data_IF_255325216895
#
_entry.id   IF_255325216895
#
_cell.length_a   1.000
_cell.length_b   1.000
_cell.length_c   1.000
_cell.angle_alpha   90.00
_cell.angle_beta   90.00
_cell.angle_gamma   90.00
#
_symmetry.space_group_name_H-M   'P 1'
#
loop_
_entity.id
_entity.type
_entity.pdbx_description
1 polymer ?
#
# COMPACT_ATOMS: atom_id res chain seq x y z
N UNK A 1 -7.23 42.17 -3.34
CA UNK A 1 -8.83 42.08 -2.91
C UNK A 1 -9.04 41.24 -3.99
N UNK A 2 -8.97 41.24 -5.27
CA UNK A 2 -9.64 40.63 -6.73
C UNK A 2 -8.22 39.18 -6.19
N UNK A 3 -7.16 39.61 -6.33
CA UNK A 3 -6.42 37.86 -6.27
C UNK A 3 -6.43 37.57 -5.15
N UNK A 4 -7.05 37.37 -3.76
CA UNK A 4 -7.26 36.38 -2.63
C UNK A 4 -8.64 35.78 -2.70
N UNK A 5 -9.79 36.63 -3.57
CA UNK A 5 -11.02 35.63 -3.75
C UNK A 5 -10.41 34.95 -4.97
N UNK A 6 -9.23 34.99 -5.58
CA UNK A 6 -9.40 33.58 -6.49
C UNK A 6 -8.33 32.91 -5.55
N UNK A 7 -7.58 32.91 -5.21
CA UNK A 7 -7.09 31.75 -4.13
C UNK A 7 -8.16 31.16 -3.52
N UNK A 8 -8.88 31.50 -2.67
CA UNK A 8 -10.08 31.56 -2.02
C UNK A 8 -10.83 30.12 -2.59
N UNK A 9 -10.83 29.86 -3.85
CA UNK A 9 -12.06 29.28 -4.71
C UNK A 9 -11.41 27.72 -5.26
N UNK A 10 -10.20 27.44 -4.69
CA UNK A 10 -9.63 26.04 -4.58
C UNK A 10 -9.70 25.53 -3.80
N UNK A 11 -10.07 26.01 -2.15
CA UNK A 11 -10.51 24.99 -0.90
C UNK A 11 -11.81 24.23 -1.53
N UNK A 12 -11.86 23.89 -2.33
CA UNK A 12 -13.47 22.79 -2.70
C UNK A 12 -12.75 21.60 -2.17
N UNK A 13 -13.54 20.97 -1.16
CA UNK A 13 -12.98 19.24 -0.60
C UNK A 13 -13.22 18.24 -1.87
N UNK A 14 -11.65 18.39 -2.88
CA UNK A 14 -11.67 17.42 -3.57
C UNK A 14 -10.09 16.81 -2.93
N UNK A 15 -10.13 15.41 -3.25
CA UNK A 15 -9.26 14.69 -2.89
C UNK A 15 -7.73 14.37 -3.52
N UNK A 16 -7.09 14.86 -2.23
CA UNK A 16 -5.82 15.14 -2.72
C UNK A 16 -5.13 13.93 -4.03
N UNK A 17 -4.28 15.00 -5.39
CA UNK A 17 -4.08 13.74 -6.53
C UNK A 17 -3.57 12.68 -5.80
N UNK A 18 -4.27 11.39 -6.11
CA UNK A 18 -3.66 10.25 -6.09
C UNK A 18 -2.14 9.86 -7.27
N UNK A 19 -1.41 9.44 -6.41
CA UNK A 19 -0.27 8.77 -7.45
C UNK A 19 -0.28 7.65 -7.26
N UNK A 20 -0.55 6.87 -8.39
CA UNK A 20 -0.78 5.17 -8.14
C UNK A 20 0.66 4.63 -9.18
N UNK A 21 0.86 3.49 -8.78
CA UNK A 21 2.27 2.91 -9.19
C UNK A 21 1.63 1.78 -10.06
N UNK A 22 2.36 0.70 -10.59
CA UNK A 22 2.22 -1.01 -11.42
C UNK A 22 2.34 -1.65 -10.45
N UNK A 23 1.16 -3.05 -10.24
CA UNK A 23 1.35 -3.83 -9.80
C UNK A 23 2.78 -4.87 -9.33
N UNK A 24 3.63 -3.99 -11.04
CA UNK A 24 5.05 -5.10 -10.51
C UNK A 24 6.11 -3.73 -9.87
N UNK A 25 5.20 -2.87 -9.63
CA UNK A 25 6.42 -1.88 -8.82
C UNK A 25 6.28 -1.92 -7.27
N UNK A 26 4.81 -2.14 -7.45
CA UNK A 26 4.22 -2.32 -6.02
C UNK A 26 4.94 -3.84 -5.20
N UNK A 27 5.22 -4.74 -6.10
CA UNK A 27 5.43 -6.19 -5.81
C UNK A 27 7.33 -5.70 -5.66
N UNK A 28 8.01 -5.34 -6.21
CA UNK A 28 8.97 -5.41 -6.38
C UNK A 28 9.66 -4.25 -5.26
N UNK A 29 8.88 -3.11 -4.24
CA UNK A 29 9.13 -2.06 -3.49
C UNK A 29 8.66 -3.16 -1.95
N UNK A 30 7.94 -4.24 -2.72
CA UNK A 30 7.55 -4.52 -1.07
C UNK A 30 8.67 -5.94 -0.64
N UNK A 31 9.12 -6.33 -1.87
CA UNK A 31 10.04 -7.73 -1.14
C UNK A 31 11.52 -6.83 -1.35
N UNK A 32 11.94 -5.65 -1.92
CA UNK A 32 13.06 -5.10 -1.86
C UNK A 32 13.19 -4.98 -0.48
N UNK A 33 12.04 -4.16 0.43
CA UNK A 33 11.88 -3.46 1.31
C UNK A 33 11.25 -4.35 2.60
N UNK A 34 11.81 -5.90 2.62
CA UNK A 34 10.99 -6.61 3.45
C UNK A 34 9.78 -6.37 3.85
N UNK A 35 8.81 -6.02 3.33
CA UNK A 35 7.49 -5.18 3.19
C UNK A 35 7.02 -4.32 3.60
N UNK A 36 8.26 -3.74 4.40
CA UNK A 36 7.77 -2.05 4.82
C UNK A 36 7.56 -1.28 3.89
N UNK A 37 7.38 -1.07 2.68
CA UNK A 37 6.31 -1.01 1.38
C UNK A 37 4.93 -0.83 1.67
N UNK A 38 4.66 -2.61 2.20
CA UNK A 38 2.84 -2.80 2.51
C UNK A 38 2.42 -1.67 3.07
N UNK A 39 3.35 -1.22 4.60
CA UNK A 39 3.07 -0.79 5.75
C UNK A 39 2.26 0.96 5.17
N UNK A 40 3.48 1.07 4.37
CA UNK A 40 3.62 2.75 3.71
C UNK A 40 2.21 2.66 2.58
N UNK A 41 2.34 1.76 1.95
CA UNK A 41 0.97 1.37 0.90
C UNK A 41 -0.60 1.58 1.81
N UNK A 42 -0.53 0.99 2.79
CA UNK A 42 -1.65 0.90 3.67
C UNK A 42 -1.91 2.26 4.35
N UNK A 43 -0.90 3.07 4.68
CA UNK A 43 -0.90 4.23 5.17
C UNK A 43 -1.58 5.16 4.16
N UNK A 44 -0.49 5.22 2.73
CA UNK A 44 -1.52 5.94 1.94
C UNK A 44 -3.20 5.47 1.26
N UNK A 45 -3.39 4.24 1.08
CA UNK A 45 -4.40 3.39 1.04
C UNK A 45 -5.54 4.21 2.46
N UNK A 46 -5.27 4.80 3.76
CA UNK A 46 -6.05 4.86 4.96
C UNK A 46 -6.51 6.48 4.74
N UNK A 47 -4.91 7.03 3.98
CA UNK A 47 -4.97 8.63 4.11
C UNK A 47 -6.18 9.06 2.60
N UNK A 48 -6.47 8.06 1.43
CA UNK A 48 -7.47 8.10 0.54
C UNK A 48 -8.97 8.15 1.25
N UNK A 49 -8.90 7.02 1.96
CA UNK A 49 -10.28 6.91 2.78
C UNK A 49 -10.80 7.90 3.74
N UNK A 50 -9.47 8.62 4.32
CA UNK A 50 -9.40 9.82 5.68
C UNK A 50 -10.31 11.11 4.56
N UNK A 51 -9.52 11.32 3.49
CA UNK A 51 -10.21 12.53 3.04
C UNK A 51 -11.35 12.42 1.66
N UNK A 52 -11.57 10.86 1.38
CA UNK A 52 -12.96 10.90 0.76
C UNK A 52 -13.81 10.37 1.36
N UNK A 53 -13.70 9.91 3.11
CA UNK A 53 -15.01 10.38 4.00
C UNK A 53 -15.07 11.56 4.80
N UNK A 54 -14.35 12.42 4.35
CA UNK A 54 -14.41 13.64 5.55
C UNK A 54 -13.71 12.85 7.25
N UNK A 55 -13.04 11.33 6.90
CA UNK A 55 -13.19 11.13 8.41
C UNK A 55 -11.99 11.66 9.18
N UNK A 56 -12.35 11.91 10.95
CA UNK A 56 -11.40 12.00 11.92
C UNK A 56 -10.12 10.56 12.45
N UNK A 57 -9.66 9.96 11.33
CA UNK A 57 -9.14 8.70 11.47
C UNK A 57 -7.65 8.91 11.27
N UNK A 58 -6.45 8.36 12.10
CA UNK A 58 -4.82 8.70 11.66
C UNK A 58 -4.47 7.37 10.94
N UNK A 59 -4.22 7.84 9.68
CA UNK A 59 -3.95 6.84 8.80
C UNK A 59 -2.78 6.53 9.17
N UNK A 60 -2.13 6.72 9.37
CA UNK A 60 -0.09 6.10 10.31
C UNK A 60 -0.43 5.54 11.46
N UNK A 61 -1.07 5.25 12.47
CA UNK A 61 -1.37 4.45 13.28
C UNK A 61 -2.19 2.85 12.59
N UNK A 62 -3.36 3.41 12.03
CA UNK A 62 -3.90 2.58 11.28
C UNK A 62 -3.25 1.47 10.58
N UNK A 63 -1.66 2.17 9.48
CA UNK A 63 -0.89 1.41 8.90
C UNK A 63 -0.10 0.54 9.49
N UNK A 64 0.83 1.42 11.31
CA UNK A 64 1.59 0.70 11.63
C UNK A 64 0.79 -0.50 12.64
N UNK A 65 -0.64 -0.28 13.02
CA UNK A 65 -1.50 -1.44 13.61
C UNK A 65 -2.04 -2.47 12.67
N UNK A 66 -1.45 -2.77 11.39
CA UNK A 66 -1.90 -3.48 10.69
C UNK A 66 -2.98 -4.88 11.15
N UNK A 67 -2.22 -5.19 11.81
CA UNK A 67 -2.77 -6.75 12.69
C UNK A 67 -4.42 -5.97 13.10
N UNK A 68 -5.05 -5.10 13.67
CA UNK A 68 -6.34 -4.65 13.99
C UNK A 68 -6.47 -3.96 12.56
N UNK A 69 -6.30 -3.09 11.85
CA UNK A 69 -6.56 -2.65 10.67
C UNK A 69 -6.68 -2.66 9.05
N UNK A 70 -6.14 -4.02 9.20
CA UNK A 70 -5.86 -4.23 7.56
C UNK A 70 -7.22 -5.15 7.26
N UNK A 71 -7.72 -5.94 8.04
CA UNK A 71 -9.48 -6.23 7.69
C UNK A 71 -10.31 -5.16 7.21
N UNK A 72 -10.37 -3.97 8.44
CA UNK A 72 -11.83 -2.71 7.95
C UNK A 72 -10.70 -2.47 6.70
N UNK A 73 -9.28 -2.07 6.59
CA UNK A 73 -9.14 -1.76 5.24
C UNK A 73 -9.51 -2.23 4.21
N UNK A 74 -9.34 -3.83 3.85
CA UNK A 74 -9.65 -4.66 2.62
C UNK A 74 -11.14 -4.68 2.90
N UNK A 75 -12.31 -4.55 3.50
CA UNK A 75 -13.61 -4.96 3.35
C UNK A 75 -13.93 -3.38 2.88
N UNK A 76 -13.43 -1.99 3.03
CA UNK A 76 -13.37 -0.66 2.44
C UNK A 76 -13.02 -0.16 1.32
N UNK A 77 -12.21 -1.11 0.53
CA UNK A 77 -11.25 -1.03 -0.55
C UNK A 77 -12.58 -1.90 -1.50
N UNK A 78 -12.89 -2.92 -1.05
CA UNK A 78 -14.23 -3.92 -1.55
C UNK A 78 -15.05 -3.04 -1.74
N UNK A 79 -15.75 -2.65 -0.69
CA UNK A 79 -17.09 -1.78 -0.52
C UNK A 79 -17.14 -0.54 -2.23
N UNK A 80 -15.63 0.07 -2.23
CA UNK A 80 -15.87 1.37 -2.35
C UNK A 80 -15.61 0.86 -4.41
N UNK A 81 -14.13 0.20 -3.92
CA UNK A 81 -14.60 -0.76 -5.89
C UNK A 81 -16.09 -1.49 -6.23
N UNK A 82 -16.77 -1.78 -5.16
CA UNK A 82 -18.07 -2.06 -6.02
C UNK A 82 -19.04 -0.61 -6.33
N UNK A 83 -19.08 0.27 -5.66
CA UNK A 83 -19.54 1.57 -5.61
C UNK A 83 -19.39 2.39 -7.24
N UNK A 84 -17.71 1.89 -7.49
CA UNK A 84 -17.82 2.44 -8.68
C UNK A 84 -17.72 1.47 -10.14
N UNK A 85 -18.47 0.70 -9.49
CA UNK A 85 -18.84 -0.56 -10.61
C UNK A 85 -17.88 -1.39 -11.14
N UNK A 86 -17.32 -1.67 -10.26
CA UNK A 86 -16.20 -3.11 -9.88
C UNK A 86 -16.33 -3.87 -9.10
N UNK A 87 -16.50 -5.36 -9.55
CA UNK A 87 -16.63 -6.73 -8.56
C UNK A 87 -15.92 -7.04 -7.76
N UNK A 88 -14.44 -6.88 -7.27
CA UNK A 88 -13.46 -7.88 -7.12
C UNK A 88 -14.03 -9.09 -6.12
N UNK A 89 -13.50 -10.11 -7.08
CA UNK A 89 -13.99 -11.66 -6.02
C UNK A 89 -12.77 -11.80 -5.54
N UNK A 90 -12.77 -10.95 -4.14
CA UNK A 90 -12.00 -11.79 -2.87
C UNK A 90 -12.38 -11.73 -1.59
N UNK A 91 -12.10 -12.38 -0.78
CA UNK A 91 -12.73 -12.29 0.48
C UNK A 91 -11.65 -11.45 1.42
N UNK A 92 -12.31 -10.76 1.57
CA UNK A 92 -11.11 -9.65 2.67
C UNK A 92 -11.25 -10.45 4.02
N UNK A 93 -11.81 -11.16 4.23
CA UNK A 93 -10.96 -12.03 5.95
C UNK A 93 -10.36 -13.09 5.13
N UNK A 94 -10.64 -14.09 4.33
CA UNK A 94 -9.17 -14.68 3.80
C UNK A 94 -8.00 -14.33 3.35
N UNK A 95 -8.05 -12.92 3.08
CA UNK A 95 -6.44 -12.10 2.68
C UNK A 95 -6.45 -11.43 3.81
N UNK A 96 -7.14 -11.23 5.00
CA UNK A 96 -6.09 -10.68 6.45
C UNK A 96 -5.38 -11.90 7.01
N UNK A 97 -6.58 -13.10 7.15
CA UNK A 97 -5.69 -14.23 7.75
C UNK A 97 -4.33 -14.75 7.22
N UNK A 98 -4.60 -14.80 6.05
CA UNK A 98 -3.30 -15.05 4.63
C UNK A 98 -2.25 -13.85 5.11
N UNK A 99 -2.50 -13.00 4.84
CA UNK A 99 -1.02 -11.84 5.08
C UNK A 99 -0.79 -11.72 6.72
N UNK A 100 -1.55 -12.29 7.61
CA UNK A 100 -1.01 -12.02 9.05
C UNK A 100 -0.15 -13.66 8.96
N UNK A 101 -0.76 -14.47 8.83
CA UNK A 101 -0.22 -15.99 9.11
C UNK A 101 0.94 -16.02 8.33
N UNK A 102 1.22 -15.52 7.10
CA UNK A 102 2.60 -15.49 6.01
C UNK A 102 3.66 -14.76 6.71
N UNK A 103 2.71 -13.64 6.98
CA UNK A 103 3.87 -12.48 8.19
C UNK A 103 4.25 -13.03 9.33
N UNK A 104 3.69 -13.92 10.04
CA UNK A 104 4.24 -14.95 10.96
C UNK A 104 5.35 -15.62 10.99
N UNK A 105 5.78 -16.17 9.75
CA UNK A 105 6.88 -16.64 9.35
C UNK A 105 8.12 -16.37 9.14
N UNK A 106 8.44 -15.01 9.62
CA UNK A 106 9.20 -14.22 9.93
C UNK A 106 10.61 -15.06 10.84
N UNK A 107 9.74 -15.96 11.64
CA UNK A 107 10.11 -16.65 13.17
C UNK A 107 10.52 -18.06 12.54
N UNK A 108 11.15 -18.34 11.14
CA UNK A 108 11.70 -19.70 10.67
C UNK A 108 12.82 -19.11 11.05
N UNK A 109 13.15 -20.50 10.98
CA UNK A 109 15.34 -20.80 10.79
C UNK A 109 15.66 -20.03 9.64
N UNK A 110 16.91 -19.49 9.43
CA UNK A 110 17.44 -19.56 7.95
C UNK A 110 17.49 -20.67 7.05
N UNK A 111 17.24 -20.24 5.46
CA UNK A 111 16.53 -19.39 5.27
C UNK A 111 15.65 -19.50 4.73
N UNK A 112 14.45 -19.95 5.58
CA UNK A 112 13.16 -19.97 5.46
C UNK A 112 12.11 -18.87 5.73
N UNK A 113 12.68 -18.17 6.69
CA UNK A 113 12.42 -16.34 7.35
C UNK A 113 11.54 -15.89 5.98
N UNK A 114 12.32 -15.93 4.57
CA UNK A 114 12.06 -15.45 3.53
C UNK A 114 10.80 -15.65 2.74
N UNK A 115 9.85 -16.79 3.53
CA UNK A 115 8.73 -17.13 3.48
C UNK A 115 7.89 -16.38 3.63
N UNK A 116 8.33 -15.09 4.28
CA UNK A 116 7.08 -14.68 5.00
C UNK A 116 7.10 -13.14 4.21
N UNK A 117 8.40 -12.67 2.90
CA UNK A 117 7.63 -11.88 2.46
C UNK A 117 6.77 -11.87 1.05
N UNK A 118 6.60 -13.42 1.20
CA UNK A 118 5.38 -13.46 0.25
C UNK A 118 3.67 -13.55 0.80
N UNK A 119 3.73 -12.64 1.63
CA UNK A 119 2.55 -11.66 2.12
C UNK A 119 2.12 -10.84 1.64
N UNK A 120 2.50 -10.46 0.62
CA UNK A 120 2.69 -9.42 -0.56
C UNK A 120 1.08 -10.11 -1.07
N UNK A 121 1.40 -11.04 -1.71
CA UNK A 121 0.45 -12.10 -2.44
C UNK A 121 -1.05 -11.54 -1.87
N UNK A 122 -1.17 -11.64 -0.95
CA UNK A 122 -2.29 -11.54 -0.35
C UNK A 122 -2.73 -9.77 -0.39
N UNK A 123 -1.90 -8.67 -0.77
CA UNK A 123 -2.47 -7.58 -0.75
C UNK A 123 -2.36 -7.78 -2.32
N UNK A 124 -1.80 -8.16 -3.14
CA UNK A 124 -2.42 -7.69 -4.68
C UNK A 124 -3.71 -7.46 -4.96
N UNK A 125 -4.80 -8.47 -4.69
CA UNK A 125 -6.08 -8.39 -5.18
C UNK A 125 -6.88 -6.83 -4.66
N UNK A 126 -6.47 -6.86 -3.46
CA UNK A 126 -6.69 -5.06 -3.10
C UNK A 126 -6.17 -4.54 -3.11
N UNK A 127 -4.90 -4.07 -3.70
CA UNK A 127 -3.66 -3.10 -4.36
C UNK A 127 -4.55 -3.06 -5.65
N UNK A 128 -4.72 -4.13 -6.25
CA UNK A 128 -5.72 -3.49 -7.74
C UNK A 128 -6.67 -3.46 -8.01
N UNK A 129 -7.71 -3.76 -6.74
CA UNK A 129 -9.07 -3.43 -7.06
C UNK A 129 -8.93 -2.10 -6.55
N UNK A 130 -8.41 -1.33 -5.65
CA UNK A 130 -8.42 -0.24 -5.19
C UNK A 130 -7.94 0.97 -6.32
N UNK A 131 -6.73 0.90 -6.74
CA UNK A 131 -6.47 1.30 -8.54
C UNK A 131 -7.53 1.55 -9.22
N UNK A 132 -8.22 0.22 -9.23
CA UNK A 132 -8.86 -0.09 -10.79
C UNK A 132 -10.07 0.94 -10.34
N UNK A 133 -10.67 1.39 -8.98
CA UNK A 133 -11.83 2.04 -8.31
C UNK A 133 -11.20 2.77 -8.52
N UNK A 134 -10.33 3.92 -8.12
CA UNK A 134 -9.60 4.98 -7.83
C UNK A 134 -9.66 6.02 -9.55
N UNK A 135 -9.64 4.45 -10.56
CA UNK A 135 -9.40 5.00 -11.85
C UNK A 135 -10.64 5.50 -12.32
N UNK A 136 -11.84 4.70 -11.88
CA UNK A 136 -13.24 4.32 -12.64
C UNK A 136 -13.73 6.02 -12.09
N UNK A 137 -13.57 6.11 -10.50
CA UNK A 137 -14.19 7.34 -10.08
C UNK A 137 -13.62 8.61 -10.57
N UNK A 138 -14.94 9.20 -11.03
CA UNK A 138 -14.95 11.06 -11.39
C UNK A 138 -14.08 12.00 -10.57
N UNK A 139 -13.95 11.53 -9.21
CA UNK A 139 -13.87 12.44 -8.35
C UNK A 139 -12.23 12.55 -7.73
N UNK A 140 -11.58 11.52 -8.23
CA UNK A 140 -10.33 11.22 -8.13
C UNK A 140 -9.39 11.55 -9.20
N UNK A 141 -8.34 12.57 -9.03
CA UNK A 141 -7.61 12.94 -10.05
C UNK A 141 -6.50 11.69 -9.78
N UNK A 142 -6.20 11.35 -10.92
CA UNK A 142 -4.74 10.36 -10.81
C UNK A 142 -3.54 10.74 -11.67
N UNK A 143 -2.35 10.74 -10.75
CA UNK A 143 -0.90 10.79 -11.32
C UNK A 143 -0.48 9.68 -11.40
N UNK A 144 -0.26 9.14 -12.86
CA UNK A 144 0.23 7.80 -13.18
C UNK A 144 1.97 7.72 -12.90
N UNK A 145 2.51 6.83 -11.71
CA UNK A 145 3.46 7.33 -11.36
C UNK A 145 4.50 6.12 -12.46
N UNK A 146 5.09 6.82 -13.86
CA UNK A 146 6.12 5.43 -14.61
C UNK A 146 7.40 5.36 -14.38
N UNK A 147 7.74 6.30 -13.27
CA UNK A 147 9.14 6.04 -12.87
C UNK A 147 9.20 6.16 -11.14
N UNK A 148 10.10 5.31 -10.46
CA UNK A 148 10.70 5.30 -9.14
C UNK A 148 11.02 6.86 -8.40
N UNK A 149 10.08 7.12 -7.79
CA UNK A 149 10.32 8.85 -6.88
C UNK A 149 11.79 8.49 -5.97
N UNK A 150 11.78 10.05 -6.04
CA UNK A 150 13.65 10.03 -5.83
C UNK A 150 13.30 9.65 -4.04
N UNK A 151 12.47 9.53 -3.16
CA UNK A 151 12.56 8.45 -1.62
C UNK A 151 12.09 7.10 -2.43
N UNK A 152 11.75 6.16 -3.40
CA UNK A 152 11.59 5.00 -3.74
C UNK A 152 13.40 4.66 -4.04
N UNK A 153 13.72 5.59 -4.56
CA UNK A 153 15.30 5.11 -5.38
C UNK A 153 16.40 5.28 -4.25
N UNK A 154 16.01 6.39 -2.93
CA UNK A 154 16.55 6.19 -1.91
C UNK A 154 16.52 5.02 -0.95
N UNK A 155 15.13 4.11 -0.65
CA UNK A 155 15.16 3.22 -0.37
C UNK A 155 15.72 1.75 -0.97
N UNK A 156 15.47 1.78 -2.35
CA UNK A 156 15.93 1.03 -2.64
C UNK A 156 17.51 0.40 -2.73
N UNK A 157 18.61 1.70 -3.03
CA UNK A 157 19.75 1.64 -2.49
C UNK A 157 19.98 1.21 -0.92
N UNK A 158 19.21 1.54 0.12
CA UNK A 158 19.38 1.16 1.42
C UNK A 158 19.57 -0.16 1.81
N UNK A 159 18.04 -0.39 0.88
CA UNK A 159 17.98 -1.99 1.33
C UNK A 159 18.22 -2.60 0.30
N UNK A 160 19.00 -3.11 -0.79
CA UNK A 160 19.68 -3.45 -1.55
C UNK A 160 21.17 -4.22 -1.38
N UNK A 161 21.99 -2.97 -0.28
CA UNK A 161 22.76 -3.23 0.53
C UNK A 161 22.52 -4.31 1.64
N UNK A 162 21.38 -4.14 2.15
CA UNK A 162 20.94 -5.50 3.36
C UNK A 162 20.71 -7.08 2.75
N UNK A 163 19.86 -6.80 1.39
CA UNK A 163 20.41 -7.98 0.86
C UNK A 163 21.06 -8.58 0.34
N UNK A 164 22.46 -7.64 0.02
CA UNK A 164 23.62 -8.18 -0.11
C UNK A 164 24.28 -9.06 1.05
N UNK A 165 23.99 -8.38 2.21
CA UNK A 165 24.69 -8.69 3.51
C UNK A 165 23.90 -10.21 3.99
N UNK A 166 22.65 -10.01 3.78
CA UNK A 166 21.78 -11.26 4.08
C UNK A 166 22.44 -12.28 3.31
N UNK A 167 22.70 -12.45 1.84
CA UNK A 167 22.52 -13.18 0.93
C UNK A 167 24.36 -13.54 1.64
N UNK A 168 24.78 -12.80 1.45
CA UNK A 168 26.52 -13.59 2.36
C UNK A 168 26.51 -14.08 3.36
N UNK A 169 25.40 -13.46 4.33
CA UNK A 169 25.32 -14.24 5.78
C UNK A 169 24.87 -15.65 5.84
N UNK A 170 24.22 -15.89 4.64
CA UNK A 170 23.39 -17.40 3.77
C UNK A 170 24.24 -17.96 3.63
N UNK A 171 25.11 -17.64 2.70
CA UNK A 171 26.72 -18.49 1.78
C UNK A 171 27.78 -18.16 2.71
N UNK A 172 27.65 -17.56 3.47
CA UNK A 172 28.83 -18.18 4.77
C UNK A 172 28.30 -18.56 6.41
N UNK A 173 27.36 -18.60 6.27
CA UNK A 173 26.91 -19.20 7.48
C UNK A 173 26.80 -20.71 7.72
N UNK A 174 27.57 -21.23 6.48
CA UNK A 174 27.53 -22.92 5.92
C UNK A 174 29.09 -23.01 6.55
#
# INVERSE_FOLDING_TARGET
MLTEQMTSIQTSSQIEPQKIISLKKFIFLSIITFSAYDIWWMFTAWRFFQQKDKSKIMPALRAIFAIFFLYPLLKRIKKFSTEEGDTPDYSPALLFIGYIFFSMLYKLPDPFWLISLGSIIFLIQPFQALNTAKRKSEQVVIIEQKSFSKPQIVLIIIFSIMWILILLGLFLGE
#
